data_IF_145523745893
#
_entry.id   IF_145523745893
#
_cell.length_a   1.000
_cell.length_b   1.000
_cell.length_c   1.000
_cell.angle_alpha   90.00
_cell.angle_beta   90.00
_cell.angle_gamma   90.00
#
_symmetry.space_group_name_H-M   'P 1'
#
loop_
_entity.id
_entity.type
_entity.pdbx_description
1 polymer ?
#
# COMPACT_ATOMS: atom_id res chain seq x y z
N UNK A 1 18.73 3.85 16.02
CA UNK A 1 18.84 4.68 15.33
C UNK A 1 18.70 6.30 15.86
N UNK A 2 19.08 7.20 15.28
CA UNK A 2 19.58 8.42 16.00
C UNK A 2 18.12 8.94 16.01
N UNK A 3 17.44 9.34 16.59
CA UNK A 3 16.14 10.07 16.95
C UNK A 3 15.80 11.54 16.36
N UNK A 4 16.66 12.02 15.61
CA UNK A 4 16.76 13.34 15.21
C UNK A 4 16.57 13.78 13.46
N UNK A 5 16.25 12.69 13.02
CA UNK A 5 16.97 12.66 11.41
C UNK A 5 15.33 12.91 11.16
N UNK A 6 15.58 14.39 10.40
CA UNK A 6 14.25 14.73 9.08
C UNK A 6 14.20 14.21 8.05
N UNK A 7 13.08 13.95 7.71
CA UNK A 7 12.48 13.14 6.59
C UNK A 7 13.13 14.32 5.06
N UNK A 8 13.48 14.03 4.28
CA UNK A 8 13.85 15.20 3.24
C UNK A 8 12.48 15.15 2.22
N UNK A 9 11.19 14.15 2.22
CA UNK A 9 10.72 14.11 1.56
C UNK A 9 9.38 13.09 2.37
N UNK A 10 8.05 13.99 1.69
CA UNK A 10 6.80 12.64 2.46
C UNK A 10 6.30 12.77 1.09
N UNK A 11 5.73 11.52 1.31
CA UNK A 11 4.35 11.20 0.30
C UNK A 11 3.32 10.36 0.55
N UNK A 12 1.94 11.16 0.31
CA UNK A 12 0.69 9.53 0.80
C UNK A 12 0.23 10.06 0.01
N UNK A 13 -0.17 8.22 -0.13
CA UNK A 13 -0.90 7.51 -1.12
C UNK A 13 -2.45 7.29 -0.07
N UNK A 14 -3.62 8.03 -1.00
CA UNK A 14 -4.67 7.64 -0.70
C UNK A 14 -5.61 6.31 -1.55
N UNK A 15 -5.82 4.62 -0.81
CA UNK A 15 -6.19 3.77 -1.30
C UNK A 15 -7.83 3.93 -2.06
N UNK A 16 -8.30 5.09 -1.30
CA UNK A 16 -9.47 5.04 -1.61
C UNK A 16 -10.29 6.70 -1.53
N UNK A 17 -9.40 7.57 -2.75
CA UNK A 17 -9.86 9.35 -2.40
C UNK A 17 -11.35 9.27 -2.36
N UNK A 18 -12.40 8.47 -2.81
CA UNK A 18 -13.42 9.17 -3.26
C UNK A 18 -14.31 8.83 -1.65
N UNK A 19 -13.52 7.78 -0.67
CA UNK A 19 -15.11 7.91 0.17
C UNK A 19 -14.36 8.47 1.43
N UNK A 20 -15.39 9.83 1.51
CA UNK A 20 -15.03 10.85 2.47
C UNK A 20 -15.77 11.04 3.64
N UNK A 21 -16.52 10.04 4.33
CA UNK A 21 -17.49 10.06 5.17
C UNK A 21 -16.64 10.01 6.57
N UNK A 22 -15.70 10.31 6.71
CA UNK A 22 -14.61 10.01 7.39
C UNK A 22 -13.64 9.03 8.05
N UNK A 23 -13.68 8.14 7.22
CA UNK A 23 -13.03 6.86 6.74
C UNK A 23 -11.98 7.20 5.76
N UNK A 24 -10.63 6.37 6.05
CA UNK A 24 -9.47 6.65 5.27
C UNK A 24 -8.55 5.71 5.19
N UNK A 25 -8.09 5.39 4.08
CA UNK A 25 -6.97 4.25 4.08
C UNK A 25 -5.51 4.84 3.09
N UNK A 26 -4.66 4.77 3.57
CA UNK A 26 -3.24 5.85 3.31
C UNK A 26 -1.92 4.86 3.74
N UNK A 27 -0.94 5.27 2.77
CA UNK A 27 0.27 4.84 2.80
C UNK A 27 1.33 6.40 3.13
N UNK A 28 1.64 6.13 4.38
CA UNK A 28 2.50 7.58 4.05
C UNK A 28 4.07 7.02 4.08
N UNK A 29 4.79 7.51 2.92
CA UNK A 29 6.49 7.05 2.56
C UNK A 29 7.24 8.50 2.99
N UNK A 30 8.24 8.33 4.18
CA UNK A 30 8.92 9.64 4.42
C UNK A 30 10.29 8.69 3.96
N UNK A 31 11.00 9.96 3.33
CA UNK A 31 12.19 9.44 2.65
C UNK A 31 13.57 10.29 3.61
N UNK A 32 14.78 9.49 4.00
CA UNK A 32 15.35 10.06 4.74
C UNK A 32 17.59 9.73 4.28
N UNK A 33 17.93 10.52 4.09
CA UNK A 33 19.37 10.37 3.53
C UNK A 33 19.93 9.23 4.24
N UNK A 34 20.97 8.93 3.56
CA UNK A 34 21.50 7.22 4.38
C UNK A 34 23.58 8.01 3.99
N UNK A 35 23.59 9.32 4.89
CA UNK A 35 24.89 9.38 4.14
C UNK A 35 25.66 9.49 3.24
N UNK A 36 26.00 8.79 2.26
CA UNK A 36 25.90 8.74 0.76
C UNK A 36 25.25 9.55 0.01
N UNK A 37 25.92 10.48 -0.83
CA UNK A 37 24.97 11.20 -1.40
C UNK A 37 23.84 10.70 -2.43
N UNK A 38 22.62 10.46 -2.92
CA UNK A 38 21.92 10.09 -3.47
C UNK A 38 20.88 8.90 -3.04
N UNK A 39 21.81 7.90 -1.69
CA UNK A 39 21.17 7.28 -1.18
C UNK A 39 20.60 7.62 0.30
N UNK A 40 18.98 7.15 -0.54
CA UNK A 40 17.95 7.32 0.67
C UNK A 40 17.57 5.75 1.02
N UNK A 41 16.48 5.73 2.46
CA UNK A 41 15.87 4.74 2.80
C UNK A 41 14.52 5.78 3.16
N UNK A 42 13.50 4.64 3.28
CA UNK A 42 11.94 5.22 3.77
C UNK A 42 11.64 4.77 5.03
N UNK A 43 11.24 5.38 5.25
CA UNK A 43 9.92 4.59 6.59
C UNK A 43 8.11 5.00 6.20
N UNK A 44 8.19 3.96 6.11
CA UNK A 44 6.29 3.88 6.01
C UNK A 44 5.44 3.18 6.92
N UNK A 45 4.26 4.25 6.68
CA UNK A 45 3.23 3.96 7.98
C UNK A 45 2.33 3.63 7.12
N UNK A 46 1.30 2.18 7.11
CA UNK A 46 -0.12 2.49 6.48
C UNK A 46 -0.74 3.08 7.61
N UNK A 47 -1.73 3.58 8.12
CA UNK A 47 -2.80 4.11 8.57
C UNK A 47 -4.05 3.96 7.90
N UNK A 48 -5.37 3.25 8.65
CA UNK A 48 -6.31 3.19 8.55
C UNK A 48 -6.96 4.06 9.72
N UNK A 49 -8.03 5.04 8.90
CA UNK A 49 -9.03 6.16 9.54
C UNK A 49 -10.47 5.36 9.50
N UNK A 50 -10.95 6.01 10.93
CA UNK A 50 -12.37 5.49 10.67
C UNK A 50 -13.15 6.04 11.69
N UNK A 51 -13.79 7.23 11.43
CA UNK A 51 -14.45 8.34 12.40
C UNK A 51 -13.48 8.83 13.34
N UNK A 52 -13.81 8.64 14.66
CA UNK A 52 -12.98 9.10 15.46
C UNK A 52 -12.17 7.88 16.10
N UNK A 53 -11.82 7.25 15.46
CA UNK A 53 -11.09 5.71 15.91
C UNK A 53 -10.06 5.80 14.59
N UNK A 54 -8.90 5.45 14.67
CA UNK A 54 -7.60 5.07 13.52
C UNK A 54 -6.23 4.46 14.25
N UNK A 55 -6.40 3.53 12.98
CA UNK A 55 -5.15 2.50 13.79
C UNK A 55 -4.12 2.56 12.61
N UNK A 56 -2.55 2.85 13.16
CA UNK A 56 -1.52 2.74 12.06
C UNK A 56 -0.35 1.50 12.41
N UNK A 57 0.59 1.45 11.00
CA UNK A 57 1.26 0.14 11.67
C UNK A 57 2.63 0.82 10.69
N UNK A 58 3.82 0.87 11.46
CA UNK A 58 5.11 1.16 10.45
C UNK A 58 5.44 0.15 9.91
N UNK A 59 5.86 -0.03 8.37
CA UNK A 59 6.39 -0.98 7.74
C UNK A 59 8.04 -1.34 7.90
N UNK A 60 8.25 -1.72 9.36
CA UNK A 60 10.20 -1.71 9.84
C UNK A 60 10.46 -2.99 8.92
N UNK A 61 10.84 -2.55 7.98
CA UNK A 61 11.82 -3.69 7.42
C UNK A 61 10.77 -4.66 5.77
N UNK A 62 9.74 -4.13 5.85
CA UNK A 62 9.39 -4.61 4.74
C UNK A 62 8.79 -3.87 3.95
N UNK A 63 9.53 -2.81 3.37
CA UNK A 63 8.82 -1.72 2.35
C UNK A 63 7.89 -1.63 1.16
N UNK A 64 6.91 -1.39 1.07
CA UNK A 64 6.23 -1.62 -0.27
C UNK A 64 6.85 -0.55 -0.94
N UNK A 65 7.77 -1.22 -1.71
CA UNK A 65 8.61 -0.76 -3.30
C UNK A 65 7.69 -1.31 -4.60
N UNK A 66 7.55 -0.27 -5.22
CA UNK A 66 7.11 -0.13 -6.99
C UNK A 66 7.44 -1.92 -7.27
N UNK A 67 8.66 -2.64 -7.47
CA UNK A 67 8.75 -3.91 -7.63
C UNK A 67 7.76 -5.22 -6.88
N UNK A 68 7.35 -4.65 -5.92
CA UNK A 68 6.57 -6.09 -4.89
C UNK A 68 5.10 -5.78 -5.41
N UNK A 69 4.72 -3.59 -5.28
CA UNK A 69 3.47 -3.68 -5.88
C UNK A 69 3.14 -4.00 -7.04
N UNK A 70 3.95 -3.89 -8.49
CA UNK A 70 3.35 -4.47 -9.56
C UNK A 70 3.51 -5.88 -9.35
N UNK A 71 4.45 -6.36 -8.74
CA UNK A 71 4.12 -8.41 -8.44
C UNK A 71 2.61 -8.60 -7.62
N UNK A 72 2.11 -7.43 -6.77
CA UNK A 72 0.93 -8.09 -6.61
C UNK A 72 -0.26 -7.34 -7.52
N UNK A 73 0.13 -6.68 -7.80
CA UNK A 73 -1.24 -5.63 -9.26
C UNK A 73 -1.13 -7.73 -10.11
N UNK A 74 -0.08 -8.02 -10.68
CA UNK A 74 -0.27 -9.24 -11.57
C UNK A 74 -0.69 -9.85 -11.05
N UNK A 75 -0.68 -10.48 -9.62
CA UNK A 75 -0.98 -11.19 -9.17
C UNK A 75 -2.58 -11.48 -9.04
N UNK A 76 -3.29 -10.18 -8.81
CA UNK A 76 -4.11 -10.04 -8.70
C UNK A 76 -4.80 -10.38 -9.59
N UNK A 77 -4.63 -9.65 -10.72
CA UNK A 77 -5.34 -10.06 -12.64
C UNK A 77 -5.02 -11.25 -12.24
N UNK A 78 -4.36 -12.21 -12.28
CA UNK A 78 -4.17 -13.33 -12.51
C UNK A 78 -5.07 -14.43 -11.65
N UNK A 79 -4.86 -14.31 -11.09
CA UNK A 79 -6.15 -14.52 -9.98
C UNK A 79 -7.87 -14.00 -10.56
N UNK A 80 -7.93 -12.79 -10.38
CA UNK A 80 -9.17 -12.13 -11.52
C UNK A 80 -9.55 -13.47 -12.61
N UNK A 81 -8.60 -13.30 -13.34
CA UNK A 81 -8.95 -14.69 -14.59
C UNK A 81 -9.18 -15.70 -14.23
N UNK A 82 -8.78 -16.17 -13.30
CA UNK A 82 -9.32 -17.76 -12.96
C UNK A 82 -10.69 -17.87 -12.39
N UNK A 83 -11.00 -16.94 -11.51
CA UNK A 83 -12.17 -16.41 -10.78
C UNK A 83 -13.05 -16.32 -11.71
N UNK A 84 -13.12 -15.51 -13.17
CA UNK A 84 -14.20 -15.43 -14.37
C UNK A 84 -14.10 -16.79 -14.85
N UNK A 85 -12.93 -17.66 -15.06
CA UNK A 85 -13.10 -19.08 -16.14
C UNK A 85 -14.04 -19.83 -15.32
N UNK A 86 -13.74 -19.86 -13.25
CA UNK A 86 -14.66 -20.32 -12.73
C UNK A 86 -16.10 -20.26 -13.00
N UNK A 87 -16.58 -18.68 -12.60
CA UNK A 87 -17.64 -18.59 -13.13
C UNK A 87 -18.59 -19.15 -14.41
N UNK A 88 -17.48 -18.73 -15.57
CA UNK A 88 -18.01 -19.40 -16.34
C UNK A 88 -18.53 -20.61 -17.30
N UNK A 89 -17.70 -21.84 -15.92
CA UNK A 89 -18.07 -23.07 -16.43
C UNK A 89 -19.22 -23.41 -15.75
N UNK A 90 -19.36 -22.60 -14.41
CA UNK A 90 -20.79 -23.17 -13.56
C UNK A 90 -22.17 -22.44 -13.98
N UNK A 91 -21.78 -21.29 -14.97
CA UNK A 91 -22.95 -20.97 -15.95
C UNK A 91 -23.31 -22.22 -17.18
N UNK A 92 -22.12 -22.37 -17.72
CA UNK A 92 -22.41 -23.50 -18.46
C UNK A 92 -23.09 -24.99 -18.05
N UNK A 93 -22.59 -25.03 -16.95
CA UNK A 93 -23.12 -26.31 -16.37
C UNK A 93 -24.64 -26.17 -15.78
N UNK A 94 -25.87 -25.03 -15.50
CA UNK A 94 -26.56 -25.03 -15.28
C UNK A 94 -27.58 -24.77 -16.35
N UNK A 95 -27.36 -25.14 -17.75
CA UNK A 95 -28.15 -24.81 -19.00
C UNK A 95 -28.20 -26.17 -19.66
#
# INVERSE_FOLDING_TARGET
MSKNQKPIGRHVFEFDPRNSGGESFSLTTEFFEQGDPGVYFTNQELKLQSYCNSASFNLSGVALNPALLRQLANELEEEGHRVKAKLAKISKEST
#
